data_IF_389378971167
#
_entry.id   IF_389378971167
#
_cell.length_a   1.000
_cell.length_b   1.000
_cell.length_c   1.000
_cell.angle_alpha   90.00
_cell.angle_beta   90.00
_cell.angle_gamma   90.00
#
_symmetry.space_group_name_H-M   'P 1'
#
loop_
_entity.id
_entity.type
_entity.pdbx_description
1 polymer ?
#
# COMPACT_ATOMS: atom_id res chain seq x y z
N UNK A 1 -46.80 -10.43 -45.03
CA UNK A 1 -45.63 -10.67 -43.83
C UNK A 1 -45.60 -12.04 -43.82
N UNK A 2 -44.60 -12.58 -44.29
CA UNK A 2 -44.19 -14.60 -44.42
C UNK A 2 -43.88 -15.07 -42.81
N UNK A 3 -44.57 -16.10 -42.86
CA UNK A 3 -45.28 -16.58 -41.41
C UNK A 3 -43.14 -16.76 -40.61
N UNK A 4 -42.59 -16.90 -41.54
CA UNK A 4 -40.88 -16.98 -41.39
C UNK A 4 -40.46 -15.88 -41.02
N UNK A 5 -40.67 -14.66 -41.75
CA UNK A 5 -40.11 -13.23 -41.40
C UNK A 5 -40.79 -13.03 -39.77
N UNK A 6 -41.85 -13.08 -40.00
CA UNK A 6 -42.84 -12.72 -38.57
C UNK A 6 -42.17 -13.45 -37.75
N UNK A 7 -41.85 -14.68 -37.67
CA UNK A 7 -40.84 -15.38 -36.45
C UNK A 7 -39.46 -15.42 -35.92
N UNK A 8 -38.62 -14.52 -36.88
CA UNK A 8 -37.23 -13.84 -37.28
C UNK A 8 -36.86 -12.73 -36.04
N UNK A 9 -38.15 -11.65 -36.67
CA UNK A 9 -38.32 -10.53 -35.95
C UNK A 9 -38.38 -10.88 -34.49
N UNK A 10 -39.37 -11.45 -34.02
CA UNK A 10 -39.93 -11.88 -32.93
C UNK A 10 -38.58 -12.62 -31.81
N UNK A 11 -37.43 -13.36 -32.71
CA UNK A 11 -36.88 -13.91 -32.06
C UNK A 11 -35.17 -12.51 -31.93
N UNK A 12 -34.89 -11.95 -32.55
CA UNK A 12 -34.52 -11.26 -32.47
C UNK A 12 -34.98 -9.96 -31.64
N UNK A 13 -36.04 -9.55 -31.79
CA UNK A 13 -36.90 -8.50 -30.42
C UNK A 13 -36.37 -9.39 -29.05
N UNK A 14 -36.59 -10.31 -28.83
CA UNK A 14 -36.35 -11.10 -27.02
C UNK A 14 -34.95 -11.25 -26.88
N UNK A 15 -33.92 -11.61 -28.08
CA UNK A 15 -32.37 -11.48 -28.10
C UNK A 15 -32.05 -10.25 -27.68
N UNK A 16 -32.60 -8.88 -28.02
CA UNK A 16 -32.58 -7.53 -28.03
C UNK A 16 -32.91 -6.92 -26.36
N UNK A 17 -34.09 -7.72 -25.82
CA UNK A 17 -34.75 -7.67 -24.74
C UNK A 17 -33.61 -8.36 -23.74
N UNK A 18 -33.44 -9.66 -23.77
CA UNK A 18 -32.33 -10.35 -23.01
C UNK A 18 -31.19 -9.35 -22.51
N UNK A 19 -30.26 -8.98 -23.70
CA UNK A 19 -29.25 -8.58 -23.38
C UNK A 19 -29.07 -7.12 -22.54
N UNK A 20 -30.28 -6.01 -23.11
CA UNK A 20 -30.85 -5.03 -22.20
C UNK A 20 -30.86 -5.18 -20.95
N UNK A 21 -31.51 -6.34 -20.19
CA UNK A 21 -31.43 -6.65 -18.72
C UNK A 21 -30.07 -7.04 -18.17
N UNK A 22 -29.55 -8.14 -19.35
CA UNK A 22 -28.25 -8.47 -18.39
C UNK A 22 -27.11 -7.43 -18.39
N UNK A 23 -27.35 -6.25 -19.40
CA UNK A 23 -26.48 -4.99 -18.68
C UNK A 23 -27.23 -4.43 -17.59
N UNK A 24 -28.30 -3.90 -17.53
CA UNK A 24 -28.74 -3.22 -16.32
C UNK A 24 -28.54 -4.19 -14.62
N UNK A 25 -28.61 -5.58 -15.07
CA UNK A 25 -28.14 -6.21 -14.15
C UNK A 25 -26.58 -6.35 -13.71
N UNK A 26 -25.71 -6.26 -14.81
CA UNK A 26 -24.50 -5.90 -14.63
C UNK A 26 -23.93 -4.45 -13.90
N UNK A 27 -24.53 -3.47 -14.31
CA UNK A 27 -24.27 -2.32 -13.94
C UNK A 27 -24.98 -2.26 -12.42
N UNK A 28 -26.29 -2.83 -11.96
CA UNK A 28 -26.34 -2.42 -10.65
C UNK A 28 -25.79 -3.73 -9.30
N UNK A 29 -25.07 -4.84 -10.24
CA UNK A 29 -24.01 -5.91 -9.32
C UNK A 29 -22.70 -4.98 -9.71
N UNK A 30 -21.83 -4.47 -10.41
CA UNK A 30 -21.45 -3.52 -9.98
C UNK A 30 -21.00 -2.48 -9.32
N UNK A 31 -22.66 -1.37 -9.15
CA UNK A 31 -22.43 -0.87 -8.45
C UNK A 31 -22.70 -1.58 -6.60
N UNK A 32 -23.46 -2.56 -7.07
CA UNK A 32 -23.38 -2.81 -5.50
C UNK A 32 -21.80 -3.66 -4.77
N UNK A 33 -21.30 -4.17 -5.65
CA UNK A 33 -19.95 -4.22 -5.17
C UNK A 33 -19.19 -3.26 -5.01
N UNK A 34 -19.26 -2.06 -5.68
CA UNK A 34 -18.51 -0.98 -5.16
C UNK A 34 -19.04 -0.39 -3.58
N UNK A 35 -20.22 -0.45 -3.50
CA UNK A 35 -20.37 -0.11 -2.34
C UNK A 35 -20.31 -0.87 -1.00
N UNK A 36 -19.87 -2.34 -1.26
CA UNK A 36 -19.82 -3.70 -0.72
C UNK A 36 -18.37 -3.19 0.06
N UNK A 37 -17.44 -3.01 -0.95
CA UNK A 37 -15.81 -2.52 -1.04
C UNK A 37 -15.65 -1.19 -0.23
N UNK A 38 -16.38 -0.32 -0.88
CA UNK A 38 -17.00 0.96 0.33
C UNK A 38 -17.09 0.81 1.89
N UNK A 39 -17.70 0.34 1.80
CA UNK A 39 -18.49 -0.17 3.18
C UNK A 39 -17.35 -1.27 3.81
N UNK A 40 -16.96 -1.70 3.48
CA UNK A 40 -15.81 -2.74 3.86
C UNK A 40 -14.69 -2.15 4.26
N UNK A 41 -14.10 -1.56 3.48
CA UNK A 41 -12.98 0.19 3.99
C UNK A 41 -13.49 0.84 4.85
N UNK A 42 -14.53 1.27 4.91
CA UNK A 42 -14.78 1.83 5.79
C UNK A 42 -15.11 1.16 7.25
N UNK A 43 -15.29 0.23 7.22
CA UNK A 43 -15.50 -0.45 8.35
C UNK A 43 -13.46 -1.09 8.70
N UNK A 44 -12.91 -1.25 8.21
CA UNK A 44 -11.78 -1.28 8.37
C UNK A 44 -11.23 -0.21 8.86
N UNK A 45 -11.44 0.71 8.28
CA UNK A 45 -10.65 1.84 9.04
C UNK A 45 -11.28 2.52 10.11
N UNK A 46 -12.08 2.47 10.27
CA UNK A 46 -12.44 2.29 11.65
C UNK A 46 -12.48 1.42 12.42
N UNK A 47 -12.30 -0.02 12.78
CA UNK A 47 -12.36 -0.74 13.89
C UNK A 47 -10.28 -0.42 13.75
N UNK A 48 -9.68 0.05 12.72
CA UNK A 48 -8.12 0.46 12.87
C UNK A 48 -7.98 1.69 13.76
N UNK A 49 -9.13 2.93 13.74
CA UNK A 49 -8.91 3.86 14.13
C UNK A 49 -9.90 3.84 15.94
N UNK A 50 -10.27 3.31 15.79
CA UNK A 50 -10.88 2.15 17.29
C UNK A 50 -9.88 1.86 17.68
N UNK A 51 -8.80 0.73 17.24
CA UNK A 51 -7.83 0.05 17.92
C UNK A 51 -6.65 0.91 18.53
N UNK A 52 -6.62 1.83 17.14
CA UNK A 52 -5.17 3.23 17.63
C UNK A 52 -5.95 4.22 18.95
N UNK A 53 -7.05 4.07 19.65
CA UNK A 53 -7.61 5.00 20.26
C UNK A 53 -7.42 4.04 21.38
N UNK A 54 -7.35 2.96 21.69
CA UNK A 54 -7.20 2.04 22.76
C UNK A 54 -5.52 1.63 23.70
N UNK A 55 -6.17 2.21 24.92
CA UNK A 55 -4.19 2.86 25.49
C UNK A 55 -3.20 1.76 25.21
N UNK A 56 -2.59 1.65 24.21
CA UNK A 56 -1.19 0.79 24.21
C UNK A 56 -0.21 0.69 25.53
N UNK A 57 0.02 -0.94 26.07
CA UNK A 57 0.76 -0.86 26.52
C UNK A 57 2.32 -0.13 26.30
N UNK A 58 2.82 0.76 27.12
CA UNK A 58 4.17 0.70 27.01
C UNK A 58 5.04 -0.31 26.68
N UNK A 59 5.45 -0.65 25.44
CA UNK A 59 6.54 -1.22 25.07
C UNK A 59 7.52 -0.97 25.68
N UNK A 60 7.97 -1.20 26.61
CA UNK A 60 9.81 -1.52 26.97
C UNK A 60 10.63 -1.49 26.15
N UNK A 61 11.38 -0.42 25.83
CA UNK A 61 12.41 -0.15 24.90
C UNK A 61 13.60 -1.50 25.46
N UNK A 62 13.67 -3.05 24.90
CA UNK A 62 14.88 -3.92 25.29
C UNK A 62 16.02 -2.63 24.87
N UNK A 63 16.50 -1.70 26.13
CA UNK A 63 18.04 -1.77 25.80
C UNK A 63 19.03 -2.29 25.88
N UNK A 64 19.69 -2.88 25.01
CA UNK A 64 20.90 -4.03 24.45
C UNK A 64 21.56 -3.61 25.64
N UNK A 65 22.24 -5.30 25.70
CA UNK A 65 22.66 -5.50 27.40
C UNK A 65 24.26 -4.58 26.51
N UNK A 66 25.21 -3.76 28.02
CA UNK A 66 26.46 -3.21 27.75
C UNK A 66 27.12 -3.89 27.49
N UNK A 67 27.94 -3.71 26.48
CA UNK A 67 29.41 -4.76 25.93
C UNK A 67 30.24 -4.97 26.72
N UNK A 68 30.32 -6.23 26.96
CA UNK A 68 31.38 -6.41 28.16
C UNK A 68 32.67 -5.57 27.95
N UNK A 69 32.23 -5.37 29.40
CA UNK A 69 33.71 -4.55 29.98
C UNK A 69 34.83 -4.53 30.32
N UNK A 70 35.33 -6.01 29.46
CA UNK A 70 36.32 -7.09 29.44
C UNK A 70 36.56 -6.89 28.10
N UNK A 71 37.54 -6.51 27.77
CA UNK A 71 38.32 -6.83 25.93
C UNK A 71 38.61 -8.36 25.62
N UNK A 72 37.98 -8.24 24.41
CA UNK A 72 38.03 -9.91 23.68
C UNK A 72 39.42 -10.06 24.17
N UNK A 73 39.65 -11.32 24.28
CA UNK A 73 40.91 -12.17 24.57
C UNK A 73 41.56 -11.65 22.95
N UNK A 74 42.79 -11.28 23.05
CA UNK A 74 43.68 -10.98 21.79
C UNK A 74 44.02 -12.18 21.17
N UNK A 75 43.95 -13.44 21.91
CA UNK A 75 44.28 -14.77 20.60
C UNK A 75 42.96 -15.52 21.25
N UNK A 76 42.02 -15.49 20.13
CA UNK A 76 41.20 -17.00 19.93
C UNK A 76 41.85 -18.20 20.76
N UNK A 77 40.66 -18.38 21.54
CA UNK A 77 41.06 -20.10 22.13
C UNK A 77 41.27 -21.00 21.39
N UNK A 78 42.83 -21.60 21.22
CA UNK A 78 43.05 -23.04 20.30
C UNK A 78 41.45 -23.99 20.98
N UNK A 79 40.56 -24.06 19.62
CA UNK A 79 39.78 -25.39 20.04
C UNK A 79 40.68 -26.56 20.12
N UNK A 80 40.52 -27.93 21.11
CA UNK A 80 41.22 -28.87 20.44
C UNK A 80 40.45 -29.66 19.54
N UNK A 81 41.10 -30.51 18.77
CA UNK A 81 40.75 -30.79 17.41
C UNK A 81 39.50 -31.92 17.85
N UNK A 82 38.15 -31.56 17.71
CA UNK A 82 37.14 -33.00 17.74
C UNK A 82 37.56 -33.70 17.46
N UNK A 83 37.36 -35.30 17.69
CA UNK A 83 37.32 -36.47 16.68
C UNK A 83 36.47 -36.23 16.14
N UNK A 84 36.62 -36.31 14.84
CA UNK A 84 35.32 -36.02 13.51
C UNK A 84 34.78 -37.65 13.55
N UNK A 85 33.64 -37.47 14.53
CA UNK A 85 32.72 -38.02 14.00
C UNK A 85 31.95 -37.85 12.80
N UNK A 86 32.20 -38.68 11.97
CA UNK A 86 31.31 -38.82 10.73
C UNK A 86 29.98 -38.75 11.17
N UNK A 87 29.68 -37.64 10.46
CA UNK A 87 27.70 -37.32 11.13
C UNK A 87 27.15 -38.34 9.45
N UNK A 88 25.74 -38.93 10.18
CA UNK A 88 25.19 -39.51 9.16
C UNK A 88 24.62 -39.00 8.34
N UNK A 89 25.03 -39.37 6.71
CA UNK A 89 24.15 -39.22 5.26
C UNK A 89 23.03 -38.31 5.53
N UNK A 90 22.44 -37.48 5.65
CA UNK A 90 21.49 -36.47 5.55
C UNK A 90 20.89 -36.93 4.47
N UNK A 91 20.12 -37.54 4.40
CA UNK A 91 18.86 -37.80 3.28
C UNK A 91 18.54 -37.10 2.26
N UNK A 92 19.13 -36.23 1.20
CA UNK A 92 18.47 -34.84 0.94
C UNK A 92 17.13 -35.46 0.04
N UNK A 93 16.55 -35.04 0.71
CA UNK A 93 15.17 -34.96 0.00
C UNK A 93 15.07 -33.86 -0.93
N UNK A 94 14.47 -34.73 -2.06
CA UNK A 94 14.58 -33.97 -3.76
C UNK A 94 13.85 -32.56 -3.33
N UNK A 95 14.23 -31.32 -4.15
CA UNK A 95 13.74 -30.77 -4.41
C UNK A 95 12.40 -30.33 -4.37
N UNK A 96 11.48 -29.88 -3.76
CA UNK A 96 9.98 -29.85 -4.46
C UNK A 96 10.05 -28.50 -5.45
N UNK A 97 9.85 -28.74 -6.40
CA UNK A 97 9.71 -27.66 -7.70
C UNK A 97 8.89 -27.03 -7.12
N UNK A 98 8.59 -25.73 -6.73
CA UNK A 98 7.56 -24.84 -6.72
C UNK A 98 7.10 -24.22 -8.23
N UNK A 99 6.00 -24.31 -8.50
CA UNK A 99 5.20 -24.25 -9.67
C UNK A 99 5.60 -22.50 -10.12
N UNK A 100 6.43 -22.21 -10.87
CA UNK A 100 7.14 -20.49 -11.19
C UNK A 100 5.61 -20.12 -11.55
N UNK A 101 5.33 -19.06 -10.89
CA UNK A 101 4.41 -18.50 -11.14
C UNK A 101 4.76 -17.73 -12.56
N UNK A 102 3.46 -17.94 -13.55
CA UNK A 102 3.72 -17.21 -14.85
C UNK A 102 3.65 -15.99 -14.35
N UNK A 103 4.42 -14.88 -14.50
CA UNK A 103 4.13 -13.26 -14.59
C UNK A 103 3.05 -12.98 -16.01
N UNK A 104 1.66 -13.26 -15.25
CA UNK A 104 0.67 -12.41 -16.56
C UNK A 104 1.29 -11.55 -17.40
N UNK A 105 1.38 -11.28 -18.16
CA UNK A 105 1.87 -9.94 -19.37
C UNK A 105 1.05 -8.97 -18.67
N UNK A 106 1.68 -8.02 -17.91
CA UNK A 106 0.82 -6.88 -18.12
C UNK A 106 1.02 -6.08 -19.15
N UNK A 107 -0.51 -6.16 -19.98
CA UNK A 107 -1.08 -5.24 -20.68
C UNK A 107 -0.79 -3.76 -20.19
N UNK A 108 0.26 -3.35 -20.97
CA UNK A 108 0.42 -2.02 -20.86
C UNK A 108 -0.40 -1.01 -20.92
N UNK A 109 -1.43 -1.09 -19.90
CA UNK A 109 -2.00 0.33 -20.09
C UNK A 109 -1.47 1.22 -19.62
N UNK A 110 -0.95 1.95 -20.74
CA UNK A 110 -0.50 3.65 -20.64
C UNK A 110 -1.44 4.31 -20.91
N UNK A 111 -2.14 4.45 -19.63
CA UNK A 111 -2.98 5.25 -19.18
C UNK A 111 -1.93 6.52 -18.62
N UNK A 112 -2.14 7.36 -20.11
CA UNK A 112 -1.83 8.58 -19.26
C UNK A 112 -3.18 9.31 -18.24
N UNK A 113 -2.43 9.14 -17.55
CA UNK A 113 -3.02 10.34 -16.41
C UNK A 113 -3.17 11.62 -16.58
N UNK A 114 -4.55 12.29 -17.26
CA UNK A 114 -4.73 13.33 -17.27
C UNK A 114 -4.37 13.97 -16.33
N UNK A 115 -3.52 14.71 -15.67
CA UNK A 115 -3.05 15.87 -15.05
C UNK A 115 -4.34 16.84 -15.20
N UNK A 116 -5.41 16.69 -14.20
CA UNK A 116 -6.64 17.48 -14.19
C UNK A 116 -5.47 19.43 -14.04
N UNK A 117 -5.38 20.14 -14.94
CA UNK A 117 -5.07 21.27 -15.08
C UNK A 117 -5.78 22.38 -13.80
N UNK A 118 -7.13 22.00 -13.49
CA UNK A 118 -8.18 22.62 -13.05
C UNK A 118 -7.78 22.35 -11.03
N UNK A 119 -6.98 21.51 -10.97
CA UNK A 119 -7.61 20.79 -9.88
C UNK A 119 -6.15 21.23 -9.17
N UNK A 120 -6.46 21.62 -7.51
CA UNK A 120 -5.36 21.79 -6.35
C UNK A 120 -4.23 20.61 -6.84
N UNK A 121 -2.82 21.69 -6.90
CA UNK A 121 -1.82 20.82 -7.07
C UNK A 121 -0.48 20.82 -6.27
N UNK A 122 -0.15 20.04 -5.76
CA UNK A 122 1.38 20.24 -5.38
C UNK A 122 2.47 19.91 -5.94
N UNK A 123 3.28 20.78 -5.66
CA UNK A 123 4.74 20.22 -6.80
C UNK A 123 5.64 19.93 -5.68
N UNK A 124 6.84 19.02 -5.89
CA UNK A 124 7.81 18.82 -5.26
C UNK A 124 9.13 18.77 -6.10
N UNK A 125 9.77 18.74 -5.70
CA UNK A 125 11.62 18.50 -6.44
C UNK A 125 11.98 17.12 -5.93
N UNK A 126 11.98 15.50 -6.59
CA UNK A 126 12.74 14.50 -6.57
C UNK A 126 13.51 14.35 -7.22
N UNK A 127 15.33 14.63 -7.10
CA UNK A 127 16.54 14.05 -7.18
C UNK A 127 16.68 15.02 -8.73
N UNK A 128 16.22 16.20 -8.28
CA UNK A 128 16.49 17.54 -9.25
C UNK A 128 15.19 17.53 -10.46
N UNK A 129 14.27 16.41 -10.25
CA UNK A 129 13.16 16.61 -11.45
C UNK A 129 12.08 17.38 -10.85
N UNK A 130 11.54 17.98 -11.16
CA UNK A 130 9.96 18.82 -10.19
C UNK A 130 9.07 17.76 -11.11
N UNK A 131 8.15 17.41 -10.19
CA UNK A 131 7.19 16.25 -9.95
C UNK A 131 5.55 17.17 -9.59
N UNK A 132 4.60 16.87 -9.95
CA UNK A 132 3.43 17.35 -9.89
C UNK A 132 1.94 16.27 -9.74
N UNK A 133 1.54 16.54 -8.16
CA UNK A 133 0.40 15.52 -8.13
C UNK A 133 -0.72 16.83 -8.21
N UNK A 134 -2.07 15.79 -8.53
CA UNK A 134 -3.45 16.64 -8.17
C UNK A 134 -3.85 16.01 -6.49
N UNK A 135 -3.98 17.11 -5.64
CA UNK A 135 -4.27 16.31 -4.32
C UNK A 135 -4.73 17.74 -3.50
N UNK A 136 -5.99 17.49 -3.49
CA UNK A 136 -7.20 18.39 -3.08
C UNK A 136 -6.82 18.86 -1.35
N UNK A 137 -6.19 17.72 -0.68
CA UNK A 137 -6.08 18.01 0.88
C UNK A 137 -5.05 18.66 1.53
N UNK A 138 -5.14 19.26 2.09
CA UNK A 138 -4.07 19.92 2.97
C UNK A 138 -4.15 18.88 4.21
N UNK A 139 -3.39 18.37 5.02
CA UNK A 139 -3.34 17.60 6.36
C UNK A 139 -3.85 18.67 7.46
N UNK A 140 -5.00 19.05 7.81
CA UNK A 140 -5.15 20.03 8.85
C UNK A 140 -5.42 19.34 10.13
N UNK A 141 -4.33 18.32 10.26
CA UNK A 141 -4.12 17.56 11.83
C UNK A 141 -2.84 17.93 12.82
N UNK A 142 -3.54 18.52 14.04
CA UNK A 142 -2.80 18.88 14.65
C UNK A 142 -2.09 17.81 15.91
N UNK A 143 -0.92 17.69 16.29
CA UNK A 143 -0.08 16.27 16.67
C UNK A 143 0.13 16.65 18.22
N UNK A 144 -0.28 17.73 18.53
CA UNK A 144 0.47 18.56 19.95
C UNK A 144 -1.05 18.32 21.18
N UNK A 145 -0.79 17.70 21.89
CA UNK A 145 -0.14 16.50 22.34
C UNK A 145 0.29 15.18 21.18
N UNK A 146 1.12 14.95 21.25
CA UNK A 146 1.72 13.73 20.57
C UNK A 146 1.37 12.57 21.31
N UNK A 147 -0.27 12.28 21.31
CA UNK A 147 -0.95 11.23 21.88
C UNK A 147 -1.70 10.19 20.91
N UNK A 148 -1.82 9.16 21.58
CA UNK A 148 -2.80 8.26 21.16
C UNK A 148 -3.97 8.05 20.14
N UNK A 149 -4.87 9.56 20.46
CA UNK A 149 -5.65 10.18 19.87
C UNK A 149 -5.42 10.71 18.57
N UNK A 150 -4.21 11.88 18.81
CA UNK A 150 -3.83 13.10 17.73
C UNK A 150 -3.50 11.57 16.30
N UNK A 151 -2.71 10.30 17.19
CA UNK A 151 -2.44 9.75 15.73
C UNK A 151 -3.67 8.87 15.24
N UNK A 152 -4.72 8.13 16.07
CA UNK A 152 -6.21 8.09 15.74
C UNK A 152 -6.93 9.31 14.84
N UNK A 153 -6.95 10.34 14.69
CA UNK A 153 -7.44 11.09 14.37
C UNK A 153 -6.94 11.42 12.86
N UNK A 154 -5.22 11.62 13.16
CA UNK A 154 -4.72 11.61 11.49
C UNK A 154 -4.93 10.44 10.72
N UNK A 155 -5.22 9.53 11.28
CA UNK A 155 -5.63 8.48 10.89
C UNK A 155 -6.99 8.43 9.56
N UNK A 156 -7.40 8.53 10.74
CA UNK A 156 -9.44 9.30 10.29
C UNK A 156 -9.15 10.42 9.01
N UNK A 157 -8.77 11.19 9.48
CA UNK A 157 -8.61 12.31 8.26
C UNK A 157 -7.48 11.88 7.16
N UNK A 158 -6.70 11.38 6.80
CA UNK A 158 -6.19 10.96 6.08
C UNK A 158 -6.95 9.52 5.21
N UNK A 159 -7.49 9.05 5.80
CA UNK A 159 -8.64 7.67 5.89
C UNK A 159 -9.46 8.32 4.45
N UNK A 160 -10.17 9.55 4.93
CA UNK A 160 -11.41 10.17 4.18
C UNK A 160 -10.95 10.91 3.65
N UNK A 161 -9.53 11.18 3.21
CA UNK A 161 -9.28 12.24 1.84
C UNK A 161 -9.07 11.24 0.74
N UNK A 162 -8.59 12.06 -0.29
CA UNK A 162 -8.50 11.43 -2.14
C UNK A 162 -6.96 10.99 -1.84
N UNK A 163 -6.85 10.57 -0.91
CA UNK A 163 -5.15 9.57 -1.07
C UNK A 163 -5.27 8.76 -1.95
N UNK A 164 -6.30 7.99 -2.84
CA UNK A 164 -5.95 7.12 -3.48
C UNK A 164 -5.93 7.74 -5.08
N UNK A 165 -6.06 8.71 -5.43
CA UNK A 165 -5.86 9.50 -6.55
C UNK A 165 -4.24 9.91 -6.23
N UNK A 166 -3.82 10.45 -5.38
CA UNK A 166 -2.73 10.27 -5.17
C UNK A 166 -1.60 9.35 -4.90
N UNK A 167 -1.93 8.28 -4.69
CA UNK A 167 -1.08 6.76 -4.32
C UNK A 167 -0.83 6.59 -5.89
N UNK A 168 -2.10 6.45 -6.92
CA UNK A 168 -2.08 5.98 -8.56
C UNK A 168 -1.19 6.97 -8.69
N UNK A 169 -1.01 8.25 -8.91
CA UNK A 169 -0.18 9.41 -9.27
C UNK A 169 1.07 8.53 -8.75
N UNK A 170 1.60 8.39 -7.46
CA UNK A 170 2.44 8.19 -6.98
C UNK A 170 3.44 6.71 -7.19
N UNK A 171 2.67 5.85 -7.67
CA UNK A 171 2.78 4.39 -8.32
C UNK A 171 3.58 4.57 -9.58
N UNK A 172 2.67 5.34 -10.21
CA UNK A 172 3.03 5.52 -11.63
C UNK A 172 4.17 6.89 -11.68
N UNK A 173 4.49 7.15 -11.24
CA UNK A 173 5.60 8.19 -10.98
C UNK A 173 7.04 6.83 -10.34
N UNK A 174 6.77 5.95 -9.88
CA UNK A 174 7.67 4.84 -9.42
C UNK A 174 7.77 4.05 -10.78
N UNK A 175 6.94 3.63 -11.25
CA UNK A 175 7.12 3.03 -12.52
C UNK A 175 7.58 3.54 -13.74
N UNK A 176 7.45 4.91 -14.11
CA UNK A 176 7.90 5.75 -14.91
C UNK A 176 9.82 6.02 -14.79
N UNK A 177 9.43 6.09 -13.69
CA UNK A 177 11.63 6.29 -13.15
C UNK A 177 12.14 4.93 -12.25
N UNK A 178 11.33 3.22 -12.75
CA UNK A 178 11.80 2.33 -12.78
C UNK A 178 12.13 2.25 -11.02
N UNK A 179 11.44 2.79 -10.11
CA UNK A 179 12.13 2.61 -8.11
C UNK A 179 12.01 1.97 -7.85
N UNK A 180 13.66 1.37 -6.87
CA UNK A 180 12.70 0.33 -6.31
C UNK A 180 11.95 0.80 -4.95
N UNK A 181 11.70 -0.23 -4.19
CA UNK A 181 10.90 0.35 -2.73
C UNK A 181 11.73 1.18 -1.88
N UNK A 182 13.27 1.36 -2.21
CA UNK A 182 13.49 2.40 -0.94
C UNK A 182 13.37 4.34 -1.75
N UNK A 183 13.34 3.99 -3.05
CA UNK A 183 13.31 5.16 -3.93
C UNK A 183 11.88 5.11 -4.18
N UNK A 184 11.06 4.65 -4.32
CA UNK A 184 9.47 4.81 -3.67
C UNK A 184 9.53 5.34 -2.19
N UNK A 185 9.79 4.85 -1.12
CA UNK A 185 9.71 5.61 -0.10
C UNK A 185 10.11 6.55 -0.13
N UNK A 186 11.42 6.89 0.05
CA UNK A 186 11.84 8.46 -0.61
C UNK A 186 10.88 9.27 -1.24
N UNK A 187 10.66 9.14 -2.65
CA UNK A 187 9.41 9.60 -3.05
C UNK A 187 8.03 10.24 -2.18
N UNK A 188 7.41 9.51 -1.56
CA UNK A 188 6.46 9.48 -0.51
C UNK A 188 7.00 10.35 0.66
N UNK A 189 8.23 10.52 0.81
CA UNK A 189 8.55 11.00 1.78
C UNK A 189 8.38 12.67 1.59
N UNK A 190 9.43 13.15 0.23
CA UNK A 190 9.03 14.41 -0.30
C UNK A 190 7.86 14.77 -0.83
N UNK A 191 6.63 13.67 -0.96
CA UNK A 191 5.71 14.19 -1.04
C UNK A 191 4.87 14.37 0.35
N UNK A 192 5.14 13.70 1.55
CA UNK A 192 4.79 13.96 3.02
C UNK A 192 4.83 15.21 3.34
N UNK A 193 5.97 15.64 3.15
CA UNK A 193 7.10 16.75 3.87
C UNK A 193 5.94 18.36 3.19
N UNK A 194 5.68 17.78 2.24
CA UNK A 194 5.20 19.13 0.87
C UNK A 194 3.51 19.29 1.58
N UNK A 195 3.10 18.05 1.83
CA UNK A 195 1.74 18.01 2.13
C UNK A 195 1.48 18.30 3.68
N UNK A 196 2.54 17.79 4.36
CA UNK A 196 2.45 18.42 6.23
C UNK A 196 3.47 19.69 6.46
N UNK A 197 3.62 20.45 5.44
CA UNK A 197 4.01 21.78 5.81
C UNK A 197 5.54 21.67 6.30
N UNK A 198 6.30 20.49 6.31
CA UNK A 198 7.13 20.23 6.37
C UNK A 198 7.34 19.42 8.26
N UNK A 199 6.42 19.11 8.64
CA UNK A 199 5.81 18.79 10.12
C UNK A 199 6.60 17.31 9.45
N UNK A 200 7.89 16.81 10.47
CA UNK A 200 8.37 15.63 10.74
C UNK A 200 7.44 14.45 11.05
N UNK A 201 7.28 14.71 12.23
CA UNK A 201 5.33 13.53 13.01
C UNK A 201 4.68 13.73 12.05
N UNK A 202 3.84 14.54 11.33
CA UNK A 202 2.78 14.47 10.13
C UNK A 202 3.30 13.43 9.28
N UNK A 203 5.07 14.09 8.58
CA UNK A 203 5.23 13.06 7.20
C UNK A 203 5.78 11.98 7.55
N UNK A 204 6.05 11.40 8.89
CA UNK A 204 6.13 9.96 9.09
C UNK A 204 4.83 9.08 9.47
N UNK A 205 4.02 10.03 9.87
CA UNK A 205 2.49 9.48 9.97
C UNK A 205 1.64 8.93 8.63
N UNK A 206 2.01 10.33 7.44
CA UNK A 206 1.64 9.97 6.36
C UNK A 206 2.52 9.09 5.61
N UNK A 207 3.55 9.20 5.35
CA UNK A 207 5.00 8.00 4.99
C UNK A 207 4.16 6.46 5.08
N UNK A 208 3.75 5.93 6.53
CA UNK A 208 3.30 5.22 7.24
C UNK A 208 2.09 4.89 6.56
N UNK A 209 1.09 5.13 6.58
CA UNK A 209 -0.01 5.32 6.09
C UNK A 209 0.16 4.89 4.33
N UNK A 210 0.68 6.11 3.50
CA UNK A 210 0.77 5.51 2.54
C UNK A 210 1.45 4.16 2.02
N UNK A 211 2.64 3.61 2.79
CA UNK A 211 3.16 2.32 2.78
C UNK A 211 2.29 1.27 3.24
N UNK A 212 1.55 1.13 3.88
CA UNK A 212 0.15 0.55 4.76
C UNK A 212 -0.78 0.35 3.11
N UNK A 213 -1.52 1.58 2.64
CA UNK A 213 -2.26 1.19 1.18
C UNK A 213 -1.46 0.80 0.25
N UNK A 214 0.05 0.82 0.09
CA UNK A 214 0.44 -0.04 -0.89
C UNK A 214 0.78 -1.10 -0.88
N UNK A 215 0.36 -1.88 0.27
CA UNK A 215 0.34 -3.00 0.44
C UNK A 215 1.84 -3.88 1.23
N UNK A 216 2.52 -2.64 1.28
CA UNK A 216 3.98 -2.97 2.64
C UNK A 216 3.39 -3.48 3.62
N UNK A 217 4.55 -4.52 4.13
CA UNK A 217 4.23 -4.98 5.37
C UNK A 217 5.30 -3.81 6.51
N UNK A 218 4.48 -2.49 6.85
CA UNK A 218 5.34 -1.83 7.66
C UNK A 218 5.22 -1.89 9.02
N UNK A 219 6.31 -1.98 9.84
CA UNK A 219 6.35 -1.82 11.23
C UNK A 219 6.86 -0.24 11.52
N UNK A 220 6.75 0.22 12.94
CA UNK A 220 6.73 1.43 13.18
C UNK A 220 8.39 1.01 13.95
N UNK A 221 9.29 1.67 14.10
CA UNK A 221 10.42 1.50 14.77
C UNK A 221 10.95 2.45 15.40
N UNK A 222 11.35 2.38 16.74
CA UNK A 222 11.58 3.85 17.61
C UNK A 222 13.39 3.26 17.87
N UNK A 223 14.43 4.40 18.28
CA UNK A 223 15.60 4.36 18.37
C UNK A 223 15.85 5.32 19.59
#
# INVERSE_FOLDING_TARGET
MNKKTAGIVVIALVAMCSVLVAQDDYEAWKQKQQETFRQYKSAQDKAFVEFLEKNWEPFEVLKGEKKDAKPKPVEPPVAEPELRTELPEENIVKEVVVPVFQEEEQIEKNSMIAIDKTAPQIEITFWGLPLTYNYVSDLAVELDPLDQKAVANFWYVISNSDYENLLKQAKESRDKMNLNDWGYCLLLNEIGKKISKEDKNLTRLFVWFMLTRTGFETKIGYN
#
